data_IF_891097213188
#
_entry.id   IF_891097213188
#
_cell.length_a   1.000
_cell.length_b   1.000
_cell.length_c   1.000
_cell.angle_alpha   90.00
_cell.angle_beta   90.00
_cell.angle_gamma   90.00
#
_symmetry.space_group_name_H-M   'P 1'
#
loop_
_entity.id
_entity.type
_entity.pdbx_description
1 polymer ?
#
# COMPACT_ATOMS: atom_id res chain seq x y z
N UNK A 1 34.17 -15.22 -2.79
CA UNK A 1 34.49 -14.26 -1.13
C UNK A 1 34.47 -12.91 -1.63
N UNK A 2 33.60 -12.23 -2.01
CA UNK A 2 33.29 -10.87 -2.32
C UNK A 2 33.16 -10.44 -0.64
N UNK A 3 34.38 -9.35 -0.30
CA UNK A 3 33.93 -8.21 1.03
C UNK A 3 33.17 -7.10 0.65
N UNK A 4 31.83 -7.68 0.93
CA UNK A 4 30.78 -6.02 1.14
C UNK A 4 31.37 -5.25 1.93
N UNK A 5 31.77 -4.06 1.54
CA UNK A 5 32.40 -2.45 1.95
C UNK A 5 31.20 -2.03 2.52
N UNK A 6 30.95 -2.10 4.21
CA UNK A 6 30.64 -1.76 5.17
C UNK A 6 30.12 0.02 5.11
N UNK A 7 29.43 0.41 4.77
CA UNK A 7 29.46 2.27 4.50
C UNK A 7 28.70 2.10 6.25
N UNK A 8 30.08 2.56 7.12
CA UNK A 8 29.67 2.78 8.19
C UNK A 8 28.62 4.51 8.16
N UNK A 9 27.12 3.88 8.46
CA UNK A 9 26.29 4.83 8.94
C UNK A 9 26.79 5.49 10.80
N UNK A 10 27.33 6.91 9.99
CA UNK A 10 27.05 7.46 11.45
C UNK A 10 25.71 7.63 12.09
N UNK A 11 25.41 6.46 12.83
CA UNK A 11 23.77 6.21 13.16
C UNK A 11 23.86 7.43 14.78
N UNK A 12 23.40 8.74 14.96
CA UNK A 12 23.37 9.59 16.08
C UNK A 12 22.86 8.52 17.38
N UNK A 13 22.53 7.79 17.57
CA UNK A 13 22.00 6.70 18.35
C UNK A 13 23.01 6.09 18.98
N UNK A 14 24.26 5.54 18.58
CA UNK A 14 25.02 4.67 18.90
C UNK A 14 26.59 5.22 18.54
N UNK A 15 27.35 5.59 19.62
CA UNK A 15 28.83 6.32 19.83
C UNK A 15 29.50 4.79 19.93
N UNK A 16 31.04 5.09 19.07
CA UNK A 16 31.87 4.00 18.60
C UNK A 16 32.48 3.21 19.63
N UNK A 17 32.26 3.27 21.02
CA UNK A 17 33.17 2.77 22.13
C UNK A 17 32.61 2.45 23.31
N UNK A 18 31.98 1.12 23.52
CA UNK A 18 31.75 1.02 24.89
C UNK A 18 32.90 -0.80 25.23
N UNK A 19 32.72 -0.69 26.06
CA UNK A 19 33.51 -1.68 26.97
C UNK A 19 32.02 -2.37 27.34
N UNK A 20 32.18 -3.68 26.60
CA UNK A 20 31.32 -4.32 26.60
C UNK A 20 30.66 -5.15 28.16
N UNK A 21 29.53 -4.70 28.65
CA UNK A 21 29.32 -5.02 30.13
C UNK A 21 29.00 -6.81 30.07
N UNK A 22 29.14 -7.70 31.14
CA UNK A 22 28.18 -9.28 30.96
C UNK A 22 26.88 -8.85 30.57
N UNK A 23 26.39 -9.89 30.18
CA UNK A 23 24.72 -9.67 28.99
C UNK A 23 23.90 -9.63 30.26
N UNK A 24 24.14 -10.62 31.56
CA UNK A 24 23.56 -10.50 32.71
C UNK A 24 23.63 -9.03 33.19
N UNK A 25 24.33 -8.90 33.12
CA UNK A 25 24.30 -6.68 33.86
C UNK A 25 23.48 -6.22 33.29
N UNK A 26 23.39 -6.27 31.50
CA UNK A 26 22.75 -5.57 30.81
C UNK A 26 21.12 -5.85 31.08
N UNK A 27 20.76 -6.98 31.11
CA UNK A 27 19.36 -7.46 31.16
C UNK A 27 18.93 -6.83 32.72
N UNK A 28 19.64 -7.25 33.53
CA UNK A 28 19.39 -6.64 35.25
C UNK A 28 19.16 -4.98 34.88
N UNK A 29 20.03 -4.20 34.52
CA UNK A 29 20.08 -2.91 33.85
C UNK A 29 19.08 -2.63 33.14
N UNK A 30 18.09 -3.67 32.19
CA UNK A 30 17.15 -3.59 31.93
C UNK A 30 15.78 -3.89 32.77
N UNK A 31 15.47 -4.10 33.38
CA UNK A 31 14.52 -4.91 34.31
C UNK A 31 14.47 -3.44 34.98
N UNK A 32 15.36 -2.81 35.38
CA UNK A 32 15.51 -1.56 36.32
C UNK A 32 15.16 -0.23 35.32
N UNK A 33 14.56 -0.13 33.93
CA UNK A 33 14.25 0.55 33.53
C UNK A 33 15.71 1.47 32.74
N UNK A 34 16.57 1.27 32.49
CA UNK A 34 18.15 1.86 32.49
C UNK A 34 17.84 1.78 31.05
N UNK A 35 17.80 3.01 30.64
CA UNK A 35 18.06 3.23 28.61
C UNK A 35 19.05 2.67 28.06
N UNK A 36 20.66 3.64 28.71
CA UNK A 36 21.91 2.79 28.65
C UNK A 36 22.08 0.79 28.32
N UNK A 37 21.26 0.80 29.10
CA UNK A 37 21.25 -1.15 28.89
C UNK A 37 20.34 -1.09 28.29
N UNK A 38 18.79 -1.10 27.74
CA UNK A 38 18.20 -1.26 26.71
C UNK A 38 18.91 -0.99 25.28
N UNK A 39 19.14 0.76 24.98
CA UNK A 39 20.46 0.66 23.81
C UNK A 39 21.47 -0.03 23.77
N UNK A 40 22.38 -0.80 24.51
CA UNK A 40 22.91 -1.78 25.24
C UNK A 40 22.69 -2.92 24.18
N UNK A 41 21.53 -3.48 25.07
CA UNK A 41 20.85 -4.37 24.75
C UNK A 41 20.42 -4.88 22.92
N UNK A 42 19.92 -4.13 22.73
CA UNK A 42 19.11 -3.53 21.30
C UNK A 42 20.62 -3.71 20.55
N UNK A 43 21.58 -2.92 20.79
CA UNK A 43 23.08 -2.99 19.84
C UNK A 43 23.56 -4.79 19.86
N UNK A 44 23.32 -5.52 20.69
CA UNK A 44 23.61 -6.72 21.10
C UNK A 44 22.78 -7.27 20.18
N UNK A 45 21.53 -7.38 20.04
CA UNK A 45 20.13 -7.97 19.54
C UNK A 45 20.55 -7.62 17.76
N UNK A 46 21.11 -7.08 17.58
CA UNK A 46 21.45 -6.45 16.03
C UNK A 46 22.27 -7.52 15.16
N UNK A 47 23.59 -7.53 16.27
CA UNK A 47 24.58 -8.72 16.00
C UNK A 47 24.46 -9.81 16.12
N UNK A 48 23.41 -10.27 17.22
CA UNK A 48 23.52 -11.87 17.70
C UNK A 48 21.92 -11.60 18.31
N UNK A 49 21.04 -11.93 17.34
CA UNK A 49 19.58 -12.17 17.84
C UNK A 49 19.72 -13.89 18.86
N UNK A 50 18.63 -13.51 20.30
CA UNK A 50 18.66 -14.71 21.05
C UNK A 50 17.01 -14.60 21.73
N UNK A 51 16.37 -15.15 21.75
CA UNK A 51 14.81 -15.01 22.72
C UNK A 51 15.06 -14.53 23.82
N UNK A 52 16.43 -14.55 24.63
CA UNK A 52 16.55 -14.70 26.12
C UNK A 52 17.09 -12.75 26.20
N UNK A 53 16.83 -12.25 25.06
CA UNK A 53 17.64 -10.67 25.00
C UNK A 53 16.44 -9.78 24.40
N UNK A 54 15.04 -10.67 24.14
CA UNK A 54 13.86 -10.71 23.40
C UNK A 54 12.97 -10.02 24.60
N UNK A 55 12.68 -11.12 25.50
CA UNK A 55 11.99 -11.58 27.15
C UNK A 55 12.52 -10.30 27.77
N UNK A 56 13.31 -9.17 28.17
CA UNK A 56 13.67 -8.31 28.89
C UNK A 56 12.84 -7.04 28.12
N UNK A 57 12.75 -7.03 26.50
CA UNK A 57 11.97 -5.88 26.47
C UNK A 57 10.56 -6.03 26.16
N UNK A 58 10.08 -7.04 26.07
CA UNK A 58 8.45 -7.20 26.31
C UNK A 58 8.28 -6.94 27.84
N UNK A 59 9.06 -7.43 28.93
CA UNK A 59 9.06 -6.97 30.14
C UNK A 59 8.51 -5.08 30.31
N UNK A 60 9.56 -4.89 29.91
CA UNK A 60 9.58 -3.63 29.80
C UNK A 60 8.50 -3.01 29.14
N UNK A 61 7.87 -3.36 28.27
CA UNK A 61 6.78 -2.78 27.50
C UNK A 61 5.51 -3.29 28.48
N UNK A 62 5.12 -4.43 29.07
CA UNK A 62 4.20 -5.38 29.47
C UNK A 62 4.13 -4.68 31.26
N UNK A 63 5.39 -4.50 31.71
CA UNK A 63 5.28 -3.39 33.44
C UNK A 63 5.12 -1.90 32.96
N UNK A 64 5.31 -1.51 31.59
CA UNK A 64 5.17 0.20 31.29
C UNK A 64 3.41 0.49 30.98
N UNK A 65 3.19 -0.63 30.67
CA UNK A 65 1.47 -0.17 30.92
C UNK A 65 0.70 -0.02 32.27
N UNK A 66 1.18 -0.53 33.01
CA UNK A 66 0.89 -0.73 34.59
C UNK A 66 0.93 0.53 34.91
N UNK A 67 2.22 1.05 34.43
CA UNK A 67 1.85 2.91 34.66
C UNK A 67 1.94 3.83 33.96
N UNK A 68 1.54 4.05 32.76
CA UNK A 68 0.71 4.52 31.78
C UNK A 68 -0.20 5.23 32.64
N UNK A 69 -0.56 6.55 32.25
CA UNK A 69 -1.31 7.24 32.93
C UNK A 69 -1.58 7.24 34.63
N UNK A 70 -0.59 6.93 35.06
CA UNK A 70 -0.58 7.04 36.86
C UNK A 70 0.22 8.67 36.71
N UNK A 71 -0.17 9.25 37.60
CA UNK A 71 0.68 10.99 37.47
C UNK A 71 1.96 10.32 38.34
N UNK A 72 2.14 9.77 39.13
CA UNK A 72 3.58 8.78 39.70
C UNK A 72 4.03 8.16 38.92
N UNK A 73 4.06 8.24 37.58
CA UNK A 73 5.30 7.38 36.59
C UNK A 73 6.44 8.33 36.88
N UNK A 74 7.49 7.78 36.77
CA UNK A 74 8.60 8.62 36.46
C UNK A 74 8.83 9.31 35.29
N UNK A 75 9.63 9.94 35.11
CA UNK A 75 9.91 10.67 33.56
C UNK A 75 10.86 9.28 33.17
N UNK A 76 11.73 8.76 33.71
CA UNK A 76 13.03 7.76 33.72
C UNK A 76 12.03 6.19 32.64
N UNK A 77 11.07 5.79 33.56
CA UNK A 77 10.34 4.67 33.20
C UNK A 77 9.45 4.92 32.03
N UNK A 78 8.90 6.42 31.44
CA UNK A 78 8.39 6.50 30.12
C UNK A 78 9.72 6.75 28.79
N UNK A 79 10.77 7.23 29.36
CA UNK A 79 11.28 7.49 28.74
C UNK A 79 11.90 5.91 28.19
N UNK A 80 11.82 5.11 28.96
CA UNK A 80 12.35 3.75 28.89
C UNK A 80 11.17 3.20 27.89
N UNK A 81 9.95 2.95 28.49
CA UNK A 81 9.42 2.30 27.52
C UNK A 81 9.15 3.25 26.03
N UNK A 82 8.86 4.25 26.20
CA UNK A 82 9.48 5.20 24.62
C UNK A 82 10.54 4.18 24.01
N UNK A 83 11.63 4.38 24.39
CA UNK A 83 12.55 4.06 24.01
C UNK A 83 12.22 2.30 23.54
N UNK A 84 11.91 1.40 24.13
CA UNK A 84 11.59 0.38 24.07
C UNK A 84 10.64 -0.01 22.65
N UNK A 85 9.55 0.83 23.20
CA UNK A 85 8.53 0.62 21.85
C UNK A 85 9.28 1.24 20.12
N UNK A 86 9.67 2.38 20.51
CA UNK A 86 10.42 2.59 19.29
C UNK A 86 11.60 1.70 18.31
N UNK A 87 12.21 0.96 19.57
CA UNK A 87 12.93 -0.24 19.14
C UNK A 87 12.28 -1.59 18.54
N UNK A 88 11.60 -1.78 19.33
CA UNK A 88 9.98 -2.89 18.75
C UNK A 88 10.04 -2.62 17.26
N UNK A 89 10.09 -1.39 16.91
CA UNK A 89 9.53 -0.79 15.57
C UNK A 89 10.31 -1.31 14.54
N UNK A 90 11.66 -1.26 15.01
CA UNK A 90 13.23 -1.63 14.24
C UNK A 90 13.53 -2.80 14.28
N UNK A 91 12.77 -3.82 15.22
CA UNK A 91 13.07 -5.21 15.96
C UNK A 91 12.79 -5.90 14.41
N UNK A 92 11.75 -5.47 13.97
CA UNK A 92 11.21 -6.77 12.49
C UNK A 92 12.31 -6.83 10.97
N UNK A 93 13.48 -5.81 11.04
CA UNK A 93 14.43 -5.74 9.87
C UNK A 93 15.45 -7.20 10.26
N UNK A 94 15.78 -7.45 11.57
CA UNK A 94 17.07 -8.39 12.28
C UNK A 94 16.41 -9.65 12.26
N UNK A 95 15.25 -9.57 12.94
CA UNK A 95 14.97 -10.76 13.85
C UNK A 95 14.16 -12.22 12.64
N UNK A 96 13.40 -11.17 11.70
CA UNK A 96 12.78 -11.79 10.27
C UNK A 96 14.14 -12.98 9.64
N UNK A 97 15.42 -12.88 9.78
CA UNK A 97 16.48 -13.11 9.19
C UNK A 97 16.45 -15.34 9.13
N UNK A 98 15.76 -15.27 9.78
CA UNK A 98 15.16 -17.27 10.19
C UNK A 98 14.37 -17.29 10.33
N UNK A 99 13.47 -18.33 9.63
CA UNK A 99 12.19 -18.98 10.21
C UNK A 99 11.78 -19.29 11.43
N UNK A 100 12.85 -19.73 12.05
CA UNK A 100 12.73 -20.75 13.44
C UNK A 100 12.82 -19.30 14.30
N UNK A 101 13.83 -18.49 14.41
CA UNK A 101 13.88 -17.22 14.76
C UNK A 101 12.50 -16.57 14.98
N UNK A 102 11.70 -16.61 13.67
CA UNK A 102 10.93 -15.62 13.43
C UNK A 102 9.17 -16.01 14.41
N UNK A 103 9.12 -17.02 14.27
CA UNK A 103 8.12 -18.03 14.98
C UNK A 103 7.86 -17.58 15.96
N UNK A 104 9.21 -17.33 17.11
CA UNK A 104 9.35 -17.31 18.24
C UNK A 104 8.99 -15.83 18.85
N UNK A 105 9.85 -15.20 18.02
CA UNK A 105 9.37 -13.88 18.06
C UNK A 105 7.84 -13.24 17.87
N UNK A 106 7.30 -13.74 16.81
CA UNK A 106 6.01 -13.68 16.71
C UNK A 106 4.96 -13.88 17.68
N UNK A 107 5.23 -15.15 18.07
CA UNK A 107 4.57 -15.47 19.42
C UNK A 107 4.20 -14.42 20.14
N UNK A 108 5.69 -13.86 20.60
CA UNK A 108 5.86 -13.01 22.09
C UNK A 108 5.40 -12.09 21.46
N UNK A 109 5.46 -11.22 20.18
CA UNK A 109 4.93 -9.72 19.88
C UNK A 109 3.28 -9.79 20.04
N UNK A 110 3.03 -11.26 19.82
CA UNK A 110 1.54 -11.09 19.89
C UNK A 110 0.77 -11.65 21.07
N UNK A 111 1.06 -11.97 22.07
CA UNK A 111 1.43 -12.16 23.46
C UNK A 111 1.14 -10.87 23.98
N UNK A 112 2.20 -9.87 23.24
CA UNK A 112 2.23 -8.55 24.03
C UNK A 112 0.95 -7.39 23.28
N UNK A 113 0.67 -7.98 22.64
CA UNK A 113 -0.03 -7.07 21.59
C UNK A 113 -0.81 -5.95 22.23
N UNK A 114 -1.57 -5.69 23.31
CA UNK A 114 -2.31 -5.31 24.42
C UNK A 114 -1.26 -4.58 24.53
N UNK A 115 -0.20 -4.44 25.19
CA UNK A 115 0.82 -3.76 25.48
C UNK A 115 1.20 -2.87 24.63
N UNK A 116 1.62 -3.22 23.83
CA UNK A 116 2.16 -2.65 22.52
C UNK A 116 0.98 -1.50 21.86
N UNK A 117 -0.45 -1.85 22.00
CA UNK A 117 -1.51 -0.66 21.49
C UNK A 117 -1.41 -0.17 23.01
N UNK A 118 -1.36 -0.19 24.22
CA UNK A 118 -0.93 0.70 25.06
C UNK A 118 -0.04 1.91 25.24
N UNK A 119 0.78 1.45 24.96
CA UNK A 119 2.34 2.58 24.08
C UNK A 119 2.03 2.86 22.89
N UNK A 120 1.35 2.68 21.86
CA UNK A 120 0.92 2.98 21.06
C UNK A 120 0.35 4.25 20.91
N UNK A 121 -1.01 4.06 21.71
CA UNK A 121 -2.27 4.34 22.06
C UNK A 121 -1.42 5.86 22.99
N UNK A 122 -0.78 5.96 23.90
CA UNK A 122 -0.19 7.04 24.82
C UNK A 122 0.49 7.53 24.05
N UNK A 123 1.53 7.03 23.34
CA UNK A 123 2.05 8.14 22.31
C UNK A 123 1.33 9.00 21.38
N UNK A 124 0.64 8.34 20.60
CA UNK A 124 -0.38 9.09 19.70
C UNK A 124 -1.15 10.06 20.42
N UNK A 125 -1.89 9.56 21.81
CA UNK A 125 -2.93 10.50 22.63
C UNK A 125 -2.40 11.39 23.30
N UNK A 126 -1.61 11.14 23.83
CA UNK A 126 -1.24 12.44 25.15
C UNK A 126 -0.12 13.52 24.73
N UNK A 127 0.26 13.24 23.32
CA UNK A 127 0.97 14.03 22.67
C UNK A 127 0.14 14.86 22.30
N UNK A 128 -1.52 14.91 22.54
CA UNK A 128 -2.39 15.79 22.00
C UNK A 128 -3.27 16.92 22.80
N UNK A 129 -2.90 16.54 24.28
CA UNK A 129 -3.67 17.80 25.65
C UNK A 129 -2.61 18.82 25.75
N UNK A 130 -0.99 18.92 24.60
CA UNK A 130 -0.17 20.29 25.29
C UNK A 130 -0.53 21.48 24.11
N UNK A 131 -1.56 22.18 24.70
CA UNK A 131 -1.56 23.60 24.10
C UNK A 131 -1.01 24.50 25.07
N UNK A 132 0.14 24.51 24.26
CA UNK A 132 0.82 25.80 24.58
C UNK A 132 2.65 25.73 23.86
N UNK A 133 2.96 26.14 22.90
CA UNK A 133 4.41 26.26 22.38
C UNK A 133 4.89 25.30 21.16
N UNK A 134 5.10 26.41 20.24
CA UNK A 134 5.86 26.51 19.06
C UNK A 134 6.58 25.35 18.94
N UNK A 135 7.57 24.28 20.04
CA UNK A 135 8.44 23.41 20.19
C UNK A 135 7.61 22.22 20.36
N UNK A 136 6.87 21.78 20.36
CA UNK A 136 5.86 20.89 20.92
C UNK A 136 5.30 19.87 19.63
N UNK A 137 5.62 20.72 18.31
CA UNK A 137 4.43 20.06 17.57
C UNK A 137 5.94 19.43 16.99
N UNK A 138 7.01 19.53 16.49
CA UNK A 138 8.04 18.44 15.72
C UNK A 138 8.10 17.28 16.88
N UNK A 139 7.89 16.97 18.07
CA UNK A 139 8.02 15.83 18.60
C UNK A 139 6.49 14.73 18.88
N UNK A 140 5.46 16.05 18.95
CA UNK A 140 4.46 14.91 18.40
C UNK A 140 4.15 14.25 16.97
N UNK A 141 4.59 14.86 15.91
CA UNK A 141 4.67 14.27 14.74
C UNK A 141 5.63 13.08 14.16
N UNK A 142 7.16 13.59 15.40
CA UNK A 142 7.91 12.28 15.60
C UNK A 142 6.94 10.83 15.95
N UNK A 143 6.63 11.47 17.13
CA UNK A 143 5.41 10.41 17.85
C UNK A 143 4.62 9.56 17.30
N UNK A 144 4.01 9.78 16.70
CA UNK A 144 2.54 9.60 15.60
C UNK A 144 3.32 8.67 14.13
N UNK A 145 4.34 9.26 13.96
CA UNK A 145 5.10 8.87 12.86
C UNK A 145 5.99 7.39 13.21
N UNK A 146 6.41 7.64 14.48
CA UNK A 146 7.27 5.97 15.02
C UNK A 146 6.26 5.49 15.20
N UNK A 147 5.40 5.27 15.79
CA UNK A 147 3.85 4.31 16.11
C UNK A 147 3.17 4.03 15.14
N UNK A 148 2.98 5.30 14.00
CA UNK A 148 2.40 4.24 12.10
C UNK A 148 3.85 3.25 12.16
N UNK A 149 4.96 4.04 11.95
CA UNK A 149 5.95 2.98 11.48
C UNK A 149 6.13 1.70 11.97
N UNK A 150 5.96 1.49 13.82
CA UNK A 150 6.31 0.46 14.05
C UNK A 150 5.05 -0.69 13.99
N UNK A 151 3.72 -0.17 13.97
CA UNK A 151 3.07 -0.96 13.55
C UNK A 151 2.98 -1.22 11.85
N UNK A 152 3.12 -0.45 11.30
CA UNK A 152 3.33 -0.92 9.48
C UNK A 152 4.28 -1.80 9.72
N UNK A 153 5.61 -1.57 10.43
CA UNK A 153 6.53 -2.79 10.00
C UNK A 153 6.15 -4.11 10.81
N UNK A 154 5.77 -4.13 11.55
CA UNK A 154 5.06 -5.15 12.58
C UNK A 154 4.20 -6.01 11.58
N UNK A 155 3.38 -5.60 10.80
CA UNK A 155 2.15 -6.12 10.48
C UNK A 155 2.93 -6.52 8.59
N UNK A 156 3.26 -5.74 8.42
CA UNK A 156 4.17 -6.00 6.68
C UNK A 156 5.43 -7.39 6.74
N UNK A 157 5.62 -7.67 8.21
CA UNK A 157 6.93 -8.47 8.36
C UNK A 157 6.35 -10.02 8.49
N UNK A 158 5.16 -9.95 9.18
CA UNK A 158 4.53 -11.39 10.08
C UNK A 158 2.65 -11.20 9.74
N UNK A 159 2.59 -11.65 8.98
CA UNK A 159 1.35 -12.31 8.32
C UNK A 159 0.23 -12.86 9.78
N UNK A 160 0.77 -13.85 10.31
CA UNK A 160 0.62 -13.87 12.01
C UNK A 160 0.22 -12.62 13.04
N UNK A 161 0.92 -11.99 13.37
CA UNK A 161 0.69 -10.81 14.11
C UNK A 161 -0.11 -9.61 13.00
N UNK A 162 -0.34 -9.65 11.68
CA UNK A 162 -1.38 -9.18 10.70
C UNK A 162 -2.49 -9.60 11.61
N UNK A 163 -2.63 -10.73 11.60
CA UNK A 163 -3.85 -11.41 11.71
C UNK A 163 -4.42 -11.40 13.04
N UNK A 164 -3.56 -11.43 13.96
CA UNK A 164 -3.99 -11.70 15.33
C UNK A 164 -4.30 -10.00 15.66
N UNK A 165 -3.70 -8.54 14.74
CA UNK A 165 -4.31 -7.03 14.57
C UNK A 165 -5.57 -7.41 14.34
N UNK A 166 -5.56 -7.63 13.31
CA UNK A 166 -7.03 -7.41 12.76
C UNK A 166 -8.02 -7.97 13.76
N UNK A 167 -7.96 -8.70 14.49
CA UNK A 167 -9.06 -9.45 15.65
C UNK A 167 -8.90 -8.25 16.83
N UNK A 168 -8.12 -7.24 16.64
CA UNK A 168 -8.45 -6.33 17.80
C UNK A 168 -9.21 -4.78 17.55
N UNK A 169 -10.06 -4.62 18.05
CA UNK A 169 -11.11 -3.34 17.73
C UNK A 169 -9.69 -2.08 17.88
N UNK A 170 -8.92 -2.09 18.79
CA UNK A 170 -8.24 -0.92 19.34
C UNK A 170 -7.29 -0.80 17.94
N UNK A 171 -6.54 -2.06 17.45
CA UNK A 171 -5.91 -1.94 16.70
C UNK A 171 -6.33 -1.11 15.41
N UNK A 172 -7.68 -1.95 15.03
CA UNK A 172 -8.36 -1.58 13.97
C UNK A 172 -8.43 0.05 13.76
N UNK A 173 -8.64 0.84 15.36
CA UNK A 173 -8.87 1.98 15.56
C UNK A 173 -7.96 3.17 15.37
N UNK A 174 -7.05 2.52 15.50
CA UNK A 174 -5.60 3.51 15.75
C UNK A 174 -5.02 3.18 14.13
N UNK A 175 -5.45 2.41 13.46
CA UNK A 175 -5.59 2.23 11.72
C UNK A 175 -5.99 2.72 11.30
N UNK A 176 -7.16 2.87 11.29
CA UNK A 176 -8.44 4.03 10.88
C UNK A 176 -7.93 5.49 11.73
N UNK A 177 -7.34 5.40 12.75
CA UNK A 177 -6.99 7.06 12.98
C UNK A 177 -5.98 7.70 11.84
N UNK A 178 -4.45 7.26 11.90
CA UNK A 178 -3.77 7.39 11.43
C UNK A 178 -3.99 7.62 9.43
N UNK A 179 -4.96 6.69 8.87
CA UNK A 179 -5.48 7.10 7.68
C UNK A 179 -6.41 8.17 7.66
N UNK A 180 -7.43 8.72 8.48
CA UNK A 180 -7.66 10.15 8.17
C UNK A 180 -6.89 11.36 9.39
N UNK A 181 -5.50 11.18 9.69
CA UNK A 181 -4.80 11.83 10.26
C UNK A 181 -4.95 12.57 9.27
N UNK A 182 -4.66 14.26 9.59
CA UNK A 182 -4.49 15.04 8.46
C UNK A 182 -3.07 16.46 9.14
N UNK A 183 -2.34 16.67 8.57
CA UNK A 183 -1.65 18.22 8.85
C UNK A 183 -1.44 18.87 7.76
N UNK A 184 -2.12 20.45 8.62
CA UNK A 184 -2.48 21.47 7.79
C UNK A 184 -3.80 21.49 6.94
N UNK A 185 -4.54 20.29 7.29
CA UNK A 185 -5.99 20.19 6.67
C UNK A 185 -5.74 19.53 5.32
N UNK A 186 -4.49 18.65 5.30
CA UNK A 186 -4.28 17.73 3.91
C UNK A 186 -4.22 16.59 5.09
N UNK A 187 -4.34 15.13 4.24
CA UNK A 187 -3.98 14.06 4.72
C UNK A 187 -2.37 14.23 5.08
N UNK A 188 -2.06 13.01 6.21
CA UNK A 188 -0.96 12.77 6.15
C UNK A 188 -0.13 12.13 5.79
N UNK A 189 0.57 12.01 5.08
CA UNK A 189 1.51 11.70 4.10
C UNK A 189 3.06 11.41 4.81
N UNK A 190 3.57 10.21 4.52
CA UNK A 190 4.87 10.31 5.14
C UNK A 190 5.35 11.33 6.41
N UNK A 191 4.82 10.47 7.56
CA UNK A 191 4.81 11.15 9.27
C UNK A 191 5.91 11.20 9.54
N UNK A 192 7.16 11.15 9.27
CA UNK A 192 8.41 10.63 9.47
C UNK A 192 9.39 11.02 8.14
N UNK A 193 9.24 11.93 7.27
CA UNK A 193 9.83 11.99 6.07
C UNK A 193 10.13 10.39 5.46
N UNK A 194 9.61 9.79 5.71
CA UNK A 194 10.33 8.45 4.83
C UNK A 194 10.18 8.43 3.69
N UNK A 195 9.56 8.85 2.59
CA UNK A 195 9.99 8.91 1.29
C UNK A 195 11.77 9.13 0.88
N UNK A 196 11.92 8.09 0.38
CA UNK A 196 13.28 7.49 -0.30
C UNK A 196 13.42 8.78 -1.18
N UNK A 197 15.11 9.02 -1.01
CA UNK A 197 15.77 10.36 -1.81
C UNK A 197 15.37 10.14 -2.98
N UNK A 198 15.42 8.81 -3.73
CA UNK A 198 14.97 8.84 -5.17
C UNK A 198 13.98 9.12 -5.59
N UNK A 199 13.95 9.69 -6.50
CA UNK A 199 12.71 10.64 -7.12
C UNK A 199 11.79 9.46 -7.77
N UNK A 200 13.17 8.30 -8.45
CA UNK A 200 12.32 7.40 -9.41
C UNK A 200 12.11 6.37 -8.42
N UNK A 201 12.15 6.25 -7.14
CA UNK A 201 11.64 4.89 -6.43
C UNK A 201 10.46 4.86 -5.86
N UNK A 202 9.56 4.07 -6.32
CA UNK A 202 7.85 3.61 -5.42
C UNK A 202 8.11 3.65 -4.14
N UNK A 203 7.63 4.58 -3.25
CA UNK A 203 7.60 4.00 -1.34
C UNK A 203 6.28 4.02 -0.72
N UNK A 204 6.31 3.34 -0.40
CA UNK A 204 5.15 2.60 0.24
C UNK A 204 4.90 3.98 1.86
N UNK A 205 3.66 4.86 1.67
CA UNK A 205 3.38 5.44 2.78
C UNK A 205 2.46 4.55 4.05
N UNK A 206 3.51 4.47 5.35
CA UNK A 206 2.90 3.48 6.39
C UNK A 206 1.10 4.14 6.66
N UNK A 207 1.32 4.82 7.10
CA UNK A 207 -0.19 5.27 7.37
C UNK A 207 -1.23 4.94 5.83
N UNK A 208 -0.83 4.63 4.93
CA UNK A 208 -1.91 4.11 3.72
C UNK A 208 -2.37 3.00 3.78
N UNK A 209 -0.89 2.21 3.82
CA UNK A 209 -0.63 1.26 3.99
C UNK A 209 -0.77 0.11 5.23
N UNK A 210 -0.44 0.72 6.13
CA UNK A 210 -1.40 -0.12 7.34
C UNK A 210 -2.57 -0.36 7.29
N UNK A 211 -3.34 0.75 6.78
CA UNK A 211 -4.90 0.48 6.85
C UNK A 211 -5.12 -0.28 5.89
N UNK A 212 -5.14 -0.11 4.62
CA UNK A 212 -4.89 -0.86 3.57
C UNK A 212 -4.58 -2.30 3.93
N UNK A 213 -4.04 -3.06 4.41
CA UNK A 213 -3.64 -4.12 4.87
C UNK A 213 -4.23 -4.94 5.84
N UNK A 214 -5.26 -3.87 6.84
CA UNK A 214 -6.40 -4.31 7.92
C UNK A 214 -7.41 -4.84 7.42
N UNK A 215 -7.94 -3.73 6.29
CA UNK A 215 -9.07 -3.51 5.42
C UNK A 215 -9.51 -4.93 4.71
N UNK A 216 -8.58 -5.87 4.36
CA UNK A 216 -8.74 -7.39 3.79
C UNK A 216 -9.44 -8.60 4.66
N UNK A 217 -8.73 -8.01 5.97
CA UNK A 217 -8.32 -9.10 6.78
C UNK A 217 -9.84 -8.70 8.18
N UNK A 218 -10.24 -7.48 8.29
CA UNK A 218 -11.35 -7.34 9.43
C UNK A 218 -12.20 -6.37 8.12
N UNK A 219 -12.92 -6.60 7.19
CA UNK A 219 -14.05 -5.49 6.17
C UNK A 219 -15.08 -5.10 7.34
N UNK A 220 -15.27 -5.77 7.52
CA UNK A 220 -16.70 -5.57 8.83
C UNK A 220 -16.81 -5.11 9.86
N UNK A 221 -15.13 -5.71 10.25
CA UNK A 221 -15.09 -4.75 11.59
C UNK A 221 -15.14 -3.13 11.71
N UNK A 222 -14.04 -2.68 10.63
CA UNK A 222 -13.58 -1.78 10.07
C UNK A 222 -15.06 -1.00 9.60
N UNK A 223 -15.76 -1.41 8.75
CA UNK A 223 -17.24 -0.63 8.27
C UNK A 223 -17.83 0.00 9.67
N UNK A 224 -17.99 -1.29 10.74
CA UNK A 224 -18.51 -1.16 11.73
C UNK A 224 -17.85 0.13 12.67
N UNK A 225 -16.25 0.34 12.87
CA UNK A 225 -15.42 1.50 13.70
C UNK A 225 -16.24 2.72 12.69
N UNK A 226 -16.49 2.61 11.40
CA UNK A 226 -16.55 3.80 10.51
C UNK A 226 -17.77 4.35 10.97
N UNK A 227 -18.95 3.74 10.89
CA UNK A 227 -20.48 4.10 11.38
C UNK A 227 -20.29 4.23 12.80
N UNK A 228 -19.66 3.21 13.56
CA UNK A 228 -19.88 4.37 15.36
C UNK A 228 -19.43 6.11 14.99
N UNK A 229 -18.94 6.27 14.17
CA UNK A 229 -18.39 7.66 14.26
C UNK A 229 -17.25 8.11 15.23
N UNK A 230 -16.92 7.11 15.93
CA UNK A 230 -16.09 7.49 16.90
C UNK A 230 -14.62 8.27 16.60
N UNK A 231 -14.21 8.18 15.23
CA UNK A 231 -12.58 9.30 15.03
C UNK A 231 -13.74 10.00 14.07
N UNK A 232 -14.84 10.30 12.66
CA UNK A 232 -15.51 10.76 11.88
C UNK A 232 -16.12 10.29 11.57
N UNK A 233 -17.54 10.89 11.18
CA UNK A 233 -18.39 10.94 10.02
C UNK A 233 -18.14 10.42 9.03
N UNK A 234 -19.20 8.80 8.37
CA UNK A 234 -18.83 8.46 7.39
C UNK A 234 -18.41 8.80 5.78
N UNK A 235 -18.97 10.04 5.84
CA UNK A 235 -18.85 10.89 4.68
C UNK A 235 -17.72 11.19 4.94
N UNK A 236 -16.83 12.41 6.14
CA UNK A 236 -15.68 12.74 6.12
C UNK A 236 -14.76 11.42 6.30
N UNK A 237 -14.98 10.70 6.58
CA UNK A 237 -14.01 9.47 5.77
C UNK A 237 -14.10 9.22 4.25
N UNK A 238 -14.94 9.06 4.08
CA UNK A 238 -15.18 9.02 2.01
C UNK A 238 -14.14 10.20 1.57
N UNK A 239 -14.51 11.20 1.82
CA UNK A 239 -14.10 12.58 1.50
C UNK A 239 -12.53 12.58 2.02
N UNK A 240 -11.89 12.24 3.27
CA UNK A 240 -10.72 12.00 3.29
C UNK A 240 -10.40 10.68 2.35
N UNK A 241 -10.19 9.76 2.49
CA UNK A 241 -10.28 8.85 1.16
C UNK A 241 -9.57 9.07 -0.53
N UNK A 242 -11.30 9.89 -0.67
CA UNK A 242 -10.53 10.71 -1.86
C UNK A 242 -9.38 11.89 -1.90
N UNK A 243 -9.49 12.95 -1.09
CA UNK A 243 -8.44 13.58 -0.64
C UNK A 243 -6.90 12.99 -0.82
N UNK A 244 -6.93 11.94 -0.20
CA UNK A 244 -5.61 10.80 0.22
C UNK A 244 -5.17 10.43 -1.42
N UNK A 245 -6.08 10.11 -2.29
CA UNK A 245 -6.04 9.49 -3.69
C UNK A 245 -5.67 10.63 -4.14
N UNK A 246 -6.25 11.59 -4.11
CA UNK A 246 -5.47 13.06 -5.03
C UNK A 246 -4.40 13.70 -4.47
N UNK A 247 -3.57 13.44 -3.30
CA UNK A 247 -2.85 13.72 -2.92
C UNK A 247 -1.60 12.75 -3.77
N UNK A 248 -1.60 11.35 -3.34
CA UNK A 248 -0.72 10.38 -4.15
C UNK A 248 -0.99 10.57 -5.66
N UNK A 249 -1.83 11.62 -6.72
CA UNK A 249 -1.91 11.27 -7.72
C UNK A 249 -1.63 13.22 -7.88
N UNK A 250 -0.81 13.54 -7.33
CA UNK A 250 0.15 15.01 -7.17
C UNK A 250 1.09 15.33 -5.88
N UNK A 251 2.11 14.47 -5.90
CA UNK A 251 3.02 14.50 -4.69
C UNK A 251 3.41 15.71 -4.28
N UNK A 252 4.02 16.41 -5.61
CA UNK A 252 4.65 17.75 -5.81
C UNK A 252 3.65 18.72 -5.30
N UNK A 253 2.54 18.70 -4.99
CA UNK A 253 1.46 19.66 -3.97
C UNK A 253 1.42 19.76 -3.25
N UNK A 254 1.68 19.03 -2.76
CA UNK A 254 2.30 18.78 -1.01
C UNK A 254 3.19 19.37 -0.46
N UNK A 255 3.43 20.38 0.81
CA UNK A 255 4.21 21.09 0.99
C UNK A 255 5.57 20.33 1.06
N UNK A 256 5.71 19.61 2.02
CA UNK A 256 6.89 18.99 2.55
C UNK A 256 7.74 18.24 1.09
N UNK A 257 6.57 18.07 0.17
CA UNK A 257 7.06 17.27 -0.78
C UNK A 257 7.35 17.89 -2.31
N UNK A 258 7.34 19.08 -2.31
CA UNK A 258 7.39 20.45 -3.42
C UNK A 258 8.68 20.32 -4.31
N UNK A 259 9.84 19.92 -3.65
CA UNK A 259 11.31 19.29 -4.16
C UNK A 259 11.35 18.48 -5.07
N UNK A 260 10.13 17.35 -5.40
CA UNK A 260 9.97 16.02 -6.25
C UNK A 260 9.79 16.50 -7.38
N UNK A 261 9.98 15.80 -8.47
CA UNK A 261 9.69 16.01 -9.76
C UNK A 261 8.39 15.83 -10.06
N UNK A 262 7.90 16.30 -10.88
CA UNK A 262 6.49 15.51 -11.49
C UNK A 262 6.25 14.48 -11.88
N UNK A 263 6.94 13.56 -12.47
CA UNK A 263 6.90 12.19 -12.78
C UNK A 263 6.86 10.88 -11.45
N UNK A 264 7.35 11.80 -10.45
CA UNK A 264 7.20 11.27 -9.78
C UNK A 264 6.09 10.11 -9.12
N UNK A 265 6.09 8.93 -8.83
CA UNK A 265 4.71 8.17 -8.78
C UNK A 265 4.74 7.24 -7.29
N UNK A 266 3.67 7.12 -6.34
CA UNK A 266 3.73 6.41 -5.14
C UNK A 266 2.55 5.14 -5.61
N UNK A 267 2.71 4.02 -6.63
CA UNK A 267 2.30 3.37 -7.43
C UNK A 267 1.45 2.28 -5.82
N UNK A 268 2.12 1.82 -4.92
CA UNK A 268 1.48 0.95 -4.45
C UNK A 268 1.05 1.71 -3.30
N UNK A 269 1.20 2.94 -3.03
CA UNK A 269 0.10 3.83 -2.25
C UNK A 269 -1.10 3.86 -3.20
N UNK A 270 -1.53 4.30 -4.47
CA UNK A 270 -2.40 4.60 -5.20
C UNK A 270 -3.30 3.28 -5.56
N UNK A 271 -2.64 1.84 -5.68
CA UNK A 271 -2.94 0.73 -5.70
C UNK A 271 -3.92 0.54 -4.21
N UNK A 272 -3.28 1.04 -2.94
CA UNK A 272 -3.72 0.21 -1.84
C UNK A 272 -5.08 1.15 -1.53
N UNK A 273 -5.27 2.48 -1.85
CA UNK A 273 -6.70 3.07 -1.86
C UNK A 273 -7.45 2.49 -2.64
N UNK A 274 -7.13 2.30 -3.58
CA UNK A 274 -8.46 1.53 -4.73
C UNK A 274 -8.89 0.00 -3.98
N UNK A 275 -7.92 -0.64 -3.74
CA UNK A 275 -8.26 -2.38 -3.63
C UNK A 275 -8.83 -1.97 -1.71
N UNK A 276 -8.54 -0.56 -0.84
CA UNK A 276 -9.41 -0.62 0.44
C UNK A 276 -10.44 0.05 0.19
N UNK A 277 -11.15 0.80 -1.08
CA UNK A 277 -11.68 1.29 -1.11
C UNK A 277 -13.36 0.33 -1.49
N UNK A 278 -12.74 -0.56 -2.61
CA UNK A 278 -13.23 -1.45 -3.11
C UNK A 278 -13.20 -3.17 -2.25
N UNK A 279 -12.99 -2.86 -1.15
CA UNK A 279 -13.30 -4.25 -0.78
C UNK A 279 -14.22 -3.50 0.89
N UNK A 280 -14.05 -2.29 0.99
CA UNK A 280 -15.24 -1.71 1.46
C UNK A 280 -16.50 -1.35 1.07
N UNK A 281 -16.67 -0.66 0.17
CA UNK A 281 -17.77 -0.64 -0.76
C UNK A 281 -18.72 -2.35 -0.73
N UNK A 282 -17.59 -3.22 -0.90
CA UNK A 282 -18.39 -4.45 -1.38
C UNK A 282 -19.04 -5.12 -0.03
N UNK A 283 -18.04 -4.53 1.21
CA UNK A 283 -18.36 -5.29 2.67
C UNK A 283 -19.47 -4.08 3.25
N UNK A 284 -19.99 -2.85 2.43
CA UNK A 284 -21.05 -2.59 3.01
C UNK A 284 -22.20 -1.30 2.01
N UNK A 285 -23.33 -1.62 2.33
CA UNK A 285 -23.44 -1.11 1.06
C UNK A 285 -23.88 0.57 0.99
N UNK A 286 -23.75 1.35 2.59
CA UNK A 286 -23.78 2.56 2.92
C UNK A 286 -22.71 3.18 2.29
N UNK A 287 -21.39 2.45 2.68
CA UNK A 287 -20.33 3.21 2.42
C UNK A 287 -20.23 2.85 0.48
N UNK A 288 -20.55 1.67 0.17
CA UNK A 288 -20.61 1.94 -1.28
C UNK A 288 -22.17 2.90 -1.79
N UNK A 289 -22.69 3.53 -1.32
CA UNK A 289 -23.25 4.51 -1.76
C UNK A 289 -22.87 5.86 -1.61
N UNK A 290 -22.21 6.24 -0.52
CA UNK A 290 -21.24 7.52 -0.31
C UNK A 290 -20.15 7.33 -1.40
N UNK A 291 -19.58 6.36 -1.97
CA UNK A 291 -18.19 6.68 -2.65
C UNK A 291 -18.54 6.75 -3.97
N UNK A 292 -19.98 6.12 -4.24
CA UNK A 292 -21.08 6.30 -5.17
C UNK A 292 -20.91 7.55 -5.49
N UNK A 293 -21.69 8.02 -4.77
CA UNK A 293 -22.32 9.56 -4.68
C UNK A 293 -21.37 10.30 -4.66
N UNK A 294 -20.44 9.88 -4.49
CA UNK A 294 -18.84 11.00 -4.17
C UNK A 294 -17.78 11.01 -5.72
N UNK A 295 -18.62 10.34 -6.35
CA UNK A 295 -17.72 10.21 -7.38
C UNK A 295 -16.61 9.24 -7.99
N UNK A 296 -16.62 8.85 -6.20
CA UNK A 296 -14.72 8.27 -5.94
C UNK A 296 -14.19 6.94 -7.17
N UNK A 297 -15.02 6.06 -8.19
CA UNK A 297 -14.29 5.55 -9.14
C UNK A 297 -13.38 6.59 -10.51
N UNK A 298 -14.75 7.49 -10.69
CA UNK A 298 -14.66 7.76 -11.70
C UNK A 298 -13.24 9.35 -11.29
N UNK A 299 -13.34 9.82 -10.28
CA UNK A 299 -11.76 10.54 -9.55
C UNK A 299 -10.70 9.84 -9.39
N UNK A 300 -10.86 8.45 -9.02
CA UNK A 300 -9.56 7.54 -9.24
C UNK A 300 -9.30 6.99 -10.52
N UNK A 301 -9.96 6.76 -11.24
CA UNK A 301 -9.30 6.73 -12.54
C UNK A 301 -8.69 7.82 -13.48
N UNK A 302 -9.36 9.29 -13.27
CA UNK A 302 -8.77 10.00 -13.50
C UNK A 302 -7.34 10.46 -13.06
N UNK A 303 -7.50 9.97 -11.76
CA UNK A 303 -5.76 10.34 -10.95
C UNK A 303 -4.91 9.43 -11.47
N UNK A 304 -5.58 7.87 -11.91
CA UNK A 304 -4.41 7.05 -12.66
C UNK A 304 -4.00 7.61 -14.10
N UNK A 305 -4.82 8.18 -14.81
CA UNK A 305 -4.77 8.78 -16.07
C UNK A 305 -3.93 9.97 -15.84
N UNK A 306 -3.92 10.82 -15.44
CA UNK A 306 -2.84 11.81 -15.20
C UNK A 306 -1.47 11.52 -14.43
N UNK A 307 -2.11 10.50 -13.71
CA UNK A 307 -0.11 9.86 -13.21
C UNK A 307 0.34 9.15 -14.21
N UNK A 308 -0.33 8.53 -14.98
CA UNK A 308 0.04 7.52 -16.04
C UNK A 308 0.91 8.51 -17.26
N UNK A 309 -0.12 9.29 -17.79
CA UNK A 309 0.12 10.76 -18.77
C UNK A 309 1.86 10.94 -18.42
N UNK A 310 1.22 11.53 -17.16
CA UNK A 310 2.75 12.40 -16.71
C UNK A 310 4.08 11.52 -16.82
N UNK A 311 3.75 9.87 -16.33
CA UNK A 311 5.31 9.35 -16.60
C UNK A 311 5.26 8.70 -18.35
N UNK A 312 4.36 8.71 -18.93
CA UNK A 312 3.98 8.39 -20.33
C UNK A 312 5.29 9.58 -21.33
N UNK A 313 5.14 10.96 -21.02
CA UNK A 313 5.76 12.28 -20.95
C UNK A 313 6.71 12.27 -20.89
N UNK A 314 7.14 11.67 -19.55
CA UNK A 314 8.35 11.66 -19.20
C UNK A 314 9.69 10.72 -19.63
N UNK A 315 9.16 9.58 -19.81
CA UNK A 315 9.42 8.23 -20.85
C UNK A 315 9.99 8.59 -21.97
N UNK A 316 9.36 9.65 -22.72
CA UNK A 316 9.86 9.39 -24.13
C UNK A 316 11.50 11.04 -23.78
N UNK A 317 11.57 11.44 -23.11
CA UNK A 317 12.47 12.41 -22.80
C UNK A 317 13.93 11.54 -22.13
N UNK A 318 13.39 10.62 -21.59
CA UNK A 318 14.83 9.86 -21.02
C UNK A 318 15.25 8.41 -21.92
N UNK A 319 16.69 8.10 -21.28
CA UNK A 319 17.10 6.81 -21.75
C UNK A 319 16.57 5.28 -22.11
N UNK A 320 17.16 4.60 -22.46
CA UNK A 320 16.23 3.06 -22.67
C UNK A 320 16.20 2.25 -21.01
N UNK A 321 17.44 2.56 -19.93
CA UNK A 321 16.88 1.92 -18.63
C UNK A 321 16.04 2.43 -18.04
N UNK A 322 15.99 3.93 -18.37
CA UNK A 322 15.06 4.42 -16.91
C UNK A 322 13.32 4.61 -17.99
N UNK A 323 13.08 3.93 -18.85
CA UNK A 323 12.41 3.87 -20.13
C UNK A 323 11.48 2.39 -19.46
N UNK A 324 12.39 1.61 -19.14
CA UNK A 324 12.27 0.47 -18.00
C UNK A 324 11.40 0.35 -17.14
N UNK A 325 11.84 1.02 -16.06
CA UNK A 325 11.19 1.12 -15.12
C UNK A 325 9.61 2.13 -15.20
N UNK A 326 9.74 2.93 -15.85
CA UNK A 326 8.59 3.70 -16.37
C UNK A 326 7.41 3.31 -16.51
N UNK A 327 7.82 1.81 -17.89
CA UNK A 327 7.39 1.02 -17.85
C UNK A 327 6.51 0.07 -16.85
N UNK A 328 6.85 -0.38 -15.99
CA UNK A 328 6.84 -0.90 -14.94
C UNK A 328 5.71 -0.19 -13.56
N UNK A 329 5.99 1.09 -13.98
CA UNK A 329 4.99 1.97 -13.22
C UNK A 329 3.62 2.59 -13.87
N UNK A 330 4.00 1.89 -15.24
CA UNK A 330 2.32 1.93 -16.06
C UNK A 330 1.33 0.98 -16.10
N UNK A 331 2.36 -0.42 -15.71
CA UNK A 331 2.09 -1.41 -16.10
C UNK A 331 1.28 -1.83 -14.46
N UNK A 332 1.63 -1.45 -13.00
CA UNK A 332 1.03 -1.08 -11.87
C UNK A 332 0.09 -0.12 -11.72
N UNK A 333 -0.20 1.21 -12.41
CA UNK A 333 -1.52 1.78 -12.53
C UNK A 333 -2.54 1.10 -13.67
N UNK A 334 -2.37 0.09 -14.44
CA UNK A 334 -3.10 -0.32 -14.77
C UNK A 334 -3.85 -1.40 -14.24
N UNK A 335 -2.96 -2.15 -13.39
CA UNK A 335 -4.14 -3.08 -12.44
C UNK A 335 -4.80 -2.44 -11.02
N UNK A 336 -4.15 -1.25 -10.93
CA UNK A 336 -4.98 -0.21 -10.03
C UNK A 336 -6.35 0.43 -10.74
N UNK A 337 -6.57 0.21 -12.20
CA UNK A 337 -7.48 0.79 -12.74
C UNK A 337 -8.40 -0.47 -13.22
N UNK A 338 -8.02 -1.84 -12.97
CA UNK A 338 -8.88 -3.20 -13.25
C UNK A 338 -10.03 -3.15 -11.71
N UNK A 339 -9.52 -2.70 -10.49
CA UNK A 339 -10.14 -2.61 -9.14
C UNK A 339 -11.11 -1.53 -9.00
N UNK A 340 -10.55 -0.42 -9.85
CA UNK A 340 -11.32 0.75 -9.99
C UNK A 340 -13.02 0.33 -10.85
N UNK A 341 -12.51 -0.21 -12.36
CA UNK A 341 -13.71 -0.38 -12.83
C UNK A 341 -14.36 -1.65 -12.12
N UNK A 342 -13.59 -2.44 -11.34
CA UNK A 342 -14.72 -3.78 -10.71
C UNK A 342 -15.72 -2.99 -9.71
N UNK A 343 -15.20 -1.70 -8.90
CA UNK A 343 -16.17 -0.90 -8.41
C UNK A 343 -17.51 -0.53 -8.55
N UNK A 344 -17.96 -0.25 -10.75
CA UNK A 344 -18.87 -0.19 -11.15
C UNK A 344 -19.95 -1.01 -10.72
N UNK A 345 -19.51 -2.56 -10.90
CA UNK A 345 -20.22 -3.62 -10.64
C UNK A 345 -20.97 -3.49 -9.12
N UNK A 346 -20.71 -2.80 -8.22
CA UNK A 346 -21.10 -2.81 -6.61
C UNK A 346 -22.10 -1.46 -6.82
N UNK A 347 -21.86 -0.42 -8.14
CA UNK A 347 -22.66 0.73 -7.88
C UNK A 347 -23.92 0.16 -9.07
N UNK A 348 -24.20 -0.85 -9.47
CA UNK A 348 -24.90 -1.06 -10.25
C UNK A 348 -27.01 -0.90 -9.58
N UNK A 349 -26.57 -0.57 -8.64
CA UNK A 349 -27.84 -0.12 -7.81
C UNK A 349 -27.92 1.53 -7.86
N UNK A 350 -27.27 1.80 -8.06
CA UNK A 350 -26.92 3.82 -7.68
C UNK A 350 -27.00 4.32 -8.98
N UNK A 351 -27.92 5.73 -8.89
CA UNK A 351 -28.80 6.05 -10.68
C UNK A 351 -27.81 7.14 -11.36
N UNK A 352 -26.17 7.18 -11.02
CA UNK A 352 -25.19 7.63 -12.17
C UNK A 352 -24.32 7.03 -12.76
N UNK A 353 -24.51 5.62 -12.81
CA UNK A 353 -23.66 4.19 -13.78
C UNK A 353 -23.38 4.81 -14.99
N UNK A 354 -24.61 5.48 -15.84
CA UNK A 354 -23.86 5.13 -17.48
C UNK A 354 -22.88 6.46 -17.73
N UNK A 355 -22.27 7.47 -16.82
CA UNK A 355 -22.01 8.49 -17.34
C UNK A 355 -20.17 8.14 -16.75
N UNK A 356 -20.45 7.42 -15.77
CA UNK A 356 -19.59 7.09 -14.52
C UNK A 356 -18.38 5.74 -15.52
N UNK A 357 -19.02 4.58 -15.85
CA UNK A 357 -18.85 4.04 -17.05
C UNK A 357 -18.49 4.30 -18.15
N UNK A 358 -19.17 5.71 -18.82
CA UNK A 358 -17.69 6.02 -20.21
C UNK A 358 -16.33 6.72 -19.97
N UNK A 359 -16.67 7.31 -18.36
CA UNK A 359 -15.42 7.67 -17.74
C UNK A 359 -14.03 6.79 -17.36
N UNK A 360 -15.01 5.70 -16.69
CA UNK A 360 -13.85 4.99 -16.63
C UNK A 360 -13.57 3.90 -17.99
N UNK A 361 -14.16 3.58 -18.62
CA UNK A 361 -13.40 2.89 -20.16
C UNK A 361 -12.75 3.49 -21.10
N UNK A 362 -12.94 5.15 -21.06
CA UNK A 362 -12.19 6.19 -21.41
C UNK A 362 -10.70 6.14 -21.04
N UNK A 363 -11.10 6.32 -19.37
CA UNK A 363 -9.55 5.93 -18.57
C UNK A 363 -8.88 4.80 -19.01
N UNK A 364 -9.06 3.87 -18.78
CA UNK A 364 -8.88 2.23 -19.36
C UNK A 364 -8.09 2.41 -21.04
N UNK A 365 -8.32 3.03 -21.50
CA UNK A 365 -7.99 3.13 -23.00
C UNK A 365 -6.46 3.85 -22.81
N UNK A 366 -6.95 4.96 -22.46
CA UNK A 366 -5.81 6.22 -22.56
C UNK A 366 -4.84 5.13 -21.24
N UNK A 367 -4.43 4.35 -20.07
CA UNK A 367 -3.70 3.73 -19.41
C UNK A 367 -3.02 2.99 -20.56
N UNK A 368 -3.98 1.99 -21.42
CA UNK A 368 -3.51 0.99 -21.89
C UNK A 368 -2.51 1.15 -23.34
N UNK A 369 -3.28 2.53 -23.84
CA UNK A 369 -2.47 2.93 -24.78
C UNK A 369 -1.43 3.84 -24.63
N UNK A 370 -0.99 4.76 -23.61
CA UNK A 370 -0.05 4.74 -23.13
C UNK A 370 0.99 3.94 -22.88
N UNK A 371 0.58 3.10 -21.99
CA UNK A 371 1.27 2.08 -22.06
C UNK A 371 2.10 1.04 -23.15
N UNK A 372 1.50 0.85 -23.92
CA UNK A 372 1.79 -0.06 -25.26
C UNK A 372 2.42 1.26 -25.90
N UNK A 373 2.04 2.72 -26.15
CA UNK A 373 3.30 3.60 -26.95
C UNK A 373 4.63 3.33 -26.59
N UNK A 374 4.73 3.36 -25.21
CA UNK A 374 6.10 3.43 -24.72
C UNK A 374 6.83 2.11 -24.48
N UNK A 375 6.08 0.93 -23.92
CA UNK A 375 6.64 -0.47 -24.31
C UNK A 375 7.42 -0.66 -25.61
N UNK A 376 8.32 -1.08 -25.53
CA UNK A 376 9.11 -1.70 -26.86
C UNK A 376 8.77 -3.44 -26.51
N UNK A 377 8.80 -4.00 -27.78
CA UNK A 377 8.61 -5.66 -28.17
C UNK A 377 9.37 -6.29 -26.71
N UNK A 378 10.77 -5.36 -26.90
CA UNK A 378 11.95 -6.38 -26.41
C UNK A 378 10.99 -6.39 -24.62
N UNK A 379 11.05 -5.02 -23.96
CA UNK A 379 10.21 -5.04 -23.03
C UNK A 379 9.38 -5.60 -22.03
N UNK A 380 8.40 -5.95 -23.26
CA UNK A 380 6.64 -6.04 -22.81
C UNK A 380 7.29 -8.07 -22.96
N UNK A 381 8.38 -8.51 -23.05
CA UNK A 381 8.83 -9.80 -23.04
C UNK A 381 10.02 -10.13 -22.16
N UNK A 382 10.09 -9.26 -21.06
CA UNK A 382 11.32 -9.45 -20.49
C UNK A 382 11.35 -9.10 -18.91
N UNK A 383 10.14 -8.53 -18.80
CA UNK A 383 9.80 -8.48 -17.22
C UNK A 383 9.98 -9.68 -16.82
N UNK A 384 9.58 -9.70 -15.44
CA UNK A 384 9.98 -11.19 -14.49
C UNK A 384 8.48 -11.43 -14.82
N UNK A 385 8.36 -13.03 -15.24
CA UNK A 385 7.55 -13.95 -15.50
C UNK A 385 6.03 -13.62 -15.19
N UNK A 386 5.95 -12.95 -13.83
CA UNK A 386 4.42 -12.79 -13.57
C UNK A 386 3.53 -10.73 -13.93
N UNK A 387 4.53 -9.94 -14.62
CA UNK A 387 4.08 -8.88 -14.72
C UNK A 387 3.64 -8.41 -15.67
N UNK A 388 4.52 -8.73 -16.89
CA UNK A 388 3.86 -8.83 -18.49
C UNK A 388 2.39 -9.86 -18.40
N UNK A 389 2.46 -10.83 -17.81
CA UNK A 389 1.03 -11.82 -17.94
C UNK A 389 0.15 -11.00 -17.46
N UNK A 390 0.24 -10.35 -16.25
CA UNK A 390 -0.72 -9.83 -15.58
C UNK A 390 -1.21 -8.60 -16.25
N UNK A 391 -0.07 -7.50 -16.65
CA UNK A 391 -1.13 -6.32 -17.73
C UNK A 391 -2.01 -6.93 -19.34
N UNK A 392 -1.08 -7.75 -19.68
CA UNK A 392 -2.31 -8.31 -20.85
C UNK A 392 -3.55 -9.39 -20.57
N UNK A 393 -3.24 -9.87 -19.52
CA UNK A 393 -4.33 -10.70 -18.51
C UNK A 393 -5.23 -9.63 -18.19
N UNK A 394 -5.03 -8.58 -17.58
CA UNK A 394 -5.59 -7.31 -17.06
C UNK A 394 -6.45 -6.70 -17.99
N UNK A 395 -5.34 -6.47 -19.40
CA UNK A 395 -6.43 -5.73 -20.72
C UNK A 395 -6.97 -6.57 -21.09
N UNK A 396 -7.01 -8.07 -21.13
CA UNK A 396 -7.99 -9.00 -21.29
C UNK A 396 -9.15 -9.19 -20.75
N UNK A 397 -8.50 -8.95 -19.27
CA UNK A 397 -9.43 -9.74 -18.49
C UNK A 397 -10.88 -8.05 -18.58
N UNK A 398 -10.49 -6.96 -18.73
CA UNK A 398 -11.13 -5.91 -18.78
C UNK A 398 -12.03 -5.93 -19.98
N UNK A 399 -11.33 -6.22 -21.00
CA UNK A 399 -11.94 -6.53 -22.27
C UNK A 399 -13.01 -7.58 -22.10
N UNK A 400 -13.03 -8.75 -21.31
CA UNK A 400 -14.08 -9.75 -21.36
C UNK A 400 -14.78 -9.61 -20.33
N UNK A 401 -14.65 -9.14 -19.52
CA UNK A 401 -15.29 -8.03 -18.29
C UNK A 401 -16.26 -7.49 -18.67
N UNK A 402 -15.89 -6.83 -19.68
CA UNK A 402 -16.48 -5.37 -19.98
C UNK A 402 -16.85 -5.42 -21.97
N UNK A 403 -16.85 -6.71 -22.50
CA UNK A 403 -17.32 -6.62 -23.77
C UNK A 403 -18.67 -6.67 -24.37
N UNK A 404 -18.87 -5.66 -23.53
CA UNK A 404 -20.63 -5.21 -23.32
C UNK A 404 -20.42 -3.52 -24.56
N UNK A 405 -18.99 -2.89 -24.00
CA UNK A 405 -18.83 -1.66 -24.65
C UNK A 405 -17.97 -1.54 -25.76
N UNK A 406 -18.84 -1.60 -26.96
CA UNK A 406 -17.85 -1.95 -28.19
C UNK A 406 -17.30 -0.86 -29.25
N UNK A 407 -17.29 1.09 -28.36
CA UNK A 407 -17.15 2.34 -28.68
C UNK A 407 -15.11 1.83 -28.02
N UNK A 408 -14.98 0.75 -26.87
CA UNK A 408 -13.95 0.92 -26.38
C UNK A 408 -12.66 -0.47 -26.96
N UNK A 409 -13.63 -1.19 -26.89
CA UNK A 409 -13.02 -2.62 -27.46
C UNK A 409 -12.29 -2.20 -28.78
N UNK A 410 -12.83 -1.44 -29.74
CA UNK A 410 -12.55 -1.60 -31.23
C UNK A 410 -11.25 -0.46 -31.18
N UNK A 411 -11.06 0.82 -30.63
CA UNK A 411 -9.68 1.26 -30.17
C UNK A 411 -8.84 0.64 -29.59
N UNK A 412 -9.00 -0.25 -29.22
CA UNK A 412 -8.38 -0.87 -28.17
C UNK A 412 -7.50 -2.23 -28.97
N UNK A 413 -8.21 -2.62 -29.35
CA UNK A 413 -8.02 -3.84 -30.99
C UNK A 413 -7.05 -3.11 -31.55
N UNK A 414 -7.37 -2.03 -32.30
CA UNK A 414 -6.67 -1.48 -33.35
C UNK A 414 -5.10 -0.94 -32.24
N UNK A 415 -4.74 -0.95 -31.15
CA UNK A 415 -3.56 -0.81 -30.90
C UNK A 415 -2.76 -2.03 -30.35
N UNK A 416 -3.80 -2.92 -30.12
CA UNK A 416 -3.10 -3.91 -29.41
C UNK A 416 -2.66 -4.89 -30.94
N UNK A 417 -3.26 -4.56 -31.93
CA UNK A 417 -2.92 -5.09 -33.53
C UNK A 417 -1.77 -4.27 -33.85
N UNK A 418 -1.54 -3.12 -33.79
CA UNK A 418 -0.37 -2.50 -33.95
C UNK A 418 0.47 -2.32 -33.63
N UNK A 419 0.40 -2.71 -32.37
CA UNK A 419 1.88 -3.32 -31.08
C UNK A 419 2.30 -4.57 -31.33
N UNK A 420 1.40 -5.45 -31.77
CA UNK A 420 1.56 -6.86 -32.05
C UNK A 420 2.07 -7.33 -33.59
N UNK A 421 1.58 -6.72 -34.33
CA UNK A 421 2.22 -6.34 -35.86
C UNK A 421 3.47 -6.10 -35.54
N UNK A 422 4.28 -4.81 -34.84
CA UNK A 422 5.51 -4.54 -34.60
C UNK A 422 6.49 -5.40 -33.88
N UNK A 423 5.99 -6.85 -33.21
CA UNK A 423 6.76 -7.46 -32.63
C UNK A 423 7.41 -8.71 -33.44
N UNK A 424 8.54 -8.68 -33.45
CA UNK A 424 9.64 -10.04 -34.20
C UNK A 424 8.96 -11.13 -33.85
N UNK A 425 8.48 -11.94 -34.83
CA UNK A 425 7.38 -13.01 -34.17
C UNK A 425 7.89 -13.43 -33.02
N UNK A 426 6.44 -14.33 -32.68
CA UNK A 426 6.83 -14.85 -31.18
C UNK A 426 7.78 -16.09 -31.03
N UNK A 427 7.77 -16.95 -32.11
CA UNK A 427 8.95 -17.31 -31.83
C UNK A 427 10.32 -17.15 -31.89
N UNK A 428 10.44 -15.73 -32.69
CA UNK A 428 12.13 -15.41 -32.55
C UNK A 428 12.73 -14.69 -31.21
N UNK A 429 11.50 -14.66 -30.70
CA UNK A 429 11.93 -14.03 -29.08
C UNK A 429 11.65 -15.28 -27.77
N UNK A 430 10.43 -15.42 -28.22
CA UNK A 430 10.14 -16.81 -26.89
C UNK A 430 10.30 -18.16 -27.48
N UNK A 431 11.26 -18.73 -26.70
CA UNK A 431 11.73 -20.08 -26.92
C UNK A 431 10.35 -20.95 -27.51
N UNK A 432 10.44 -22.00 -28.47
CA UNK A 432 9.40 -22.38 -29.04
C UNK A 432 8.03 -23.27 -28.66
N UNK A 433 8.64 -23.57 -27.75
CA UNK A 433 7.73 -24.49 -26.39
C UNK A 433 7.33 -23.66 -25.10
N UNK A 434 7.66 -22.28 -25.05
CA UNK A 434 7.42 -21.78 -23.71
C UNK A 434 6.20 -21.74 -23.06
N UNK A 435 5.84 -22.02 -21.50
CA UNK A 435 4.58 -21.85 -21.49
C UNK A 435 3.62 -20.38 -21.33
N UNK A 436 4.59 -19.65 -21.35
CA UNK A 436 4.40 -18.16 -21.93
C UNK A 436 3.80 -18.21 -23.35
N UNK A 437 4.43 -18.51 -24.14
CA UNK A 437 4.12 -18.69 -25.50
C UNK A 437 2.20 -19.14 -25.92
N UNK A 438 2.43 -19.82 -25.21
CA UNK A 438 0.86 -21.15 -25.10
C UNK A 438 0.24 -19.60 -24.43
N UNK A 439 -0.16 -19.09 -23.10
CA UNK A 439 -0.47 -18.56 -22.45
C UNK A 439 -0.90 -17.12 -23.86
N UNK A 440 -0.10 -16.35 -23.77
CA UNK A 440 0.01 -15.40 -24.67
C UNK A 440 -1.17 -15.86 -26.35
N UNK A 441 -0.67 -16.85 -26.94
CA UNK A 441 -1.49 -17.56 -27.99
C UNK A 441 -3.03 -17.50 -27.58
N UNK A 442 -3.35 -18.13 -26.23
CA UNK A 442 -4.80 -18.69 -25.99
C UNK A 442 -5.70 -17.33 -25.94
N UNK A 443 -4.68 -16.26 -24.88
CA UNK A 443 -5.22 -14.82 -24.61
C UNK A 443 -5.52 -14.01 -26.28
N UNK A 444 -4.22 -14.19 -27.12
CA UNK A 444 -4.83 -14.13 -28.63
C UNK A 444 -6.15 -14.48 -29.24
N UNK A 445 -5.85 -15.58 -29.18
CA UNK A 445 -7.21 -16.13 -29.52
C UNK A 445 -8.60 -16.40 -29.28
N UNK A 446 -8.46 -15.77 -27.27
CA UNK A 446 -9.45 -15.66 -27.08
C UNK A 446 -9.70 -14.36 -27.42
N UNK A 447 -9.19 -13.28 -27.39
CA UNK A 447 -9.19 -11.90 -27.94
C UNK A 447 -9.81 -11.85 -29.64
N UNK A 448 -9.09 -12.13 -30.57
CA UNK A 448 -9.58 -12.82 -32.06
C UNK A 448 -10.70 -13.15 -31.80
N UNK A 449 -11.10 -14.36 -30.97
CA UNK A 449 -12.44 -14.37 -30.97
C UNK A 449 -13.77 -13.33 -30.93
N UNK A 450 -13.49 -12.87 -29.33
CA UNK A 450 -13.99 -11.20 -28.72
C UNK A 450 -13.99 -10.07 -29.69
N UNK A 451 -13.03 -9.89 -30.58
CA UNK A 451 -13.27 -9.04 -31.47
C UNK A 451 -14.15 -9.10 -32.91
N UNK A 452 -14.82 -10.17 -32.54
CA UNK A 452 -15.37 -10.72 -33.97
C UNK A 452 -17.01 -10.00 -33.12
N UNK A 453 -17.46 -10.38 -31.93
CA UNK A 453 -18.10 -9.48 -31.67
C UNK A 453 -18.40 -7.85 -31.62
N UNK A 454 -17.97 -7.30 -31.96
CA UNK A 454 -17.82 -5.95 -32.56
C UNK A 454 -18.10 -5.19 -33.80
N UNK A 455 -18.32 -6.39 -34.14
CA UNK A 455 -19.47 -6.22 -35.70
C UNK A 455 -20.97 -5.85 -35.56
N UNK A 456 -21.60 -4.93 -35.89
CA UNK A 456 -22.97 -4.24 -35.39
C UNK A 456 -23.56 -5.71 -36.22
N UNK A 457 -23.14 -6.36 -37.39
CA UNK A 457 -24.27 -7.38 -37.90
C UNK A 457 -24.28 -8.52 -37.31
N UNK A 458 -23.26 -9.11 -36.18
CA UNK A 458 -23.06 -10.39 -35.55
C UNK A 458 -23.39 -9.93 -33.48
N UNK A 459 -23.49 -8.83 -33.43
CA UNK A 459 -24.11 -7.88 -32.09
C UNK A 459 -25.54 -8.64 -32.32
N UNK A 460 -26.13 -7.99 -33.25
CA UNK A 460 -27.74 -8.27 -33.17
C UNK A 460 -28.12 -9.61 -32.95
N UNK A 461 -27.41 -10.79 -33.53
CA UNK A 461 -27.56 -12.27 -33.44
C UNK A 461 -27.06 -12.48 -31.74
N UNK A 462 -26.31 -12.04 -31.12
CA UNK A 462 -26.19 -12.95 -29.84
C UNK A 462 -27.32 -11.85 -29.12
N UNK A 463 -27.80 -10.58 -29.24
CA UNK A 463 -29.05 -9.61 -28.19
C UNK A 463 -30.11 -10.98 -28.59
N UNK A 464 -30.75 -11.21 -29.66
CA UNK A 464 -31.54 -12.17 -30.26
C UNK A 464 -31.94 -13.27 -29.74
N UNK A 465 -30.65 -14.32 -29.70
CA UNK A 465 -30.25 -15.42 -29.17
C UNK A 465 -30.32 -15.56 -27.51
N UNK A 466 -30.32 -14.05 -26.77
CA UNK A 466 -30.69 -14.02 -25.37
C UNK A 466 -31.71 -13.51 -24.84
N UNK A 467 -33.13 -13.66 -26.09
CA UNK A 467 -34.21 -13.26 -25.99
C UNK A 467 -34.44 -14.87 -25.49
N UNK A 468 -34.43 -14.77 -23.59
CA UNK A 468 -35.32 -15.98 -23.27
C UNK A 468 -36.73 -16.22 -23.74
N UNK A 469 -37.37 -17.01 -24.52
CA UNK A 469 -38.67 -17.58 -24.84
C UNK A 469 -39.40 -16.93 -23.59
N UNK A 470 -40.74 -16.23 -23.82
CA UNK A 470 -41.46 -16.49 -22.31
C UNK A 470 -41.78 -17.53 -22.15
N UNK A 471 -41.49 -18.36 -21.12
CA UNK A 471 -42.31 -19.78 -20.41
C UNK A 471 -43.55 -19.31 -20.06
N UNK A 472 -44.41 -20.39 -20.95
CA UNK A 472 -45.91 -20.10 -20.56
C UNK A 472 -46.05 -21.05 -19.11
#
# INVERSE_FOLDING_TARGET
MSRSSGTTVNDPLFPRKYRMKPLEEVIRGVYRWSIDHIRELTARMRVSYSPDKLDPLMWVLDEGTKIIGLKEARSEQLDAGRAVFTLICYFSSWCFSSDAQRETVERRLISSLDSILDWAEYLAWNSTDGSTGTENNSQHSDDVGTVCMGLFQLSTRSESFAAAAALSDRFLKLSLFFWLATVGGRPLIYPSIMRHWDPTSDCMDPTTVLFGLMVPLAPSKIVELIHEGSLCLPEEFVRRTIDRMKAFGRLKSLPHLTHYPEETVENENLKCIAYTTKALMRADRELCYLFSTAQAPELFMRVLVAVNTRVMQAAQSKGQAQKGHMVDLMGSNLDAAVCVMDMINLTCDFRPVLHTCKVLQAGVLQLAGNFLSTSTPSHVLKGNDNDINSALVIIMGVLTDHSLFPKVLRPLCHEMERHIAGLPSLSQVLGPNSEEKKRLGASFRTWKAFSRYLDNTRRVSVCDNLKVSPTV
#
